data_IF_737109177960
#
_entry.id   IF_737109177960
#
_cell.length_a   1.000
_cell.length_b   1.000
_cell.length_c   1.000
_cell.angle_alpha   90.00
_cell.angle_beta   90.00
_cell.angle_gamma   90.00
#
_symmetry.space_group_name_H-M   'P 1'
#
loop_
_entity.id
_entity.type
_entity.pdbx_description
1 polymer ?
#
# COMPACT_ATOMS: atom_id res chain seq x y z
N UNK A 1 17.86 26.09 21.00
CA UNK A 1 18.55 25.41 19.10
C UNK A 1 19.53 24.22 18.51
N UNK A 2 19.18 23.46 19.53
CA UNK A 2 20.15 22.28 19.97
C UNK A 2 19.88 20.81 19.52
N UNK A 3 18.07 21.11 19.68
CA UNK A 3 17.57 19.64 19.22
C UNK A 3 17.28 19.53 17.70
N UNK A 4 17.45 20.48 16.90
CA UNK A 4 17.33 20.32 15.29
C UNK A 4 18.31 20.07 14.73
N UNK A 5 19.83 19.75 15.05
CA UNK A 5 20.93 19.03 14.37
C UNK A 5 21.14 17.26 14.34
N UNK A 6 20.45 16.96 15.88
CA UNK A 6 20.46 15.66 15.75
C UNK A 6 19.16 14.81 15.12
N UNK A 7 18.09 15.75 14.48
CA UNK A 7 17.37 15.12 13.46
C UNK A 7 17.61 15.36 12.26
N UNK A 8 18.64 15.58 11.79
CA UNK A 8 19.53 15.83 10.71
C UNK A 8 20.41 14.85 9.81
N UNK A 9 21.01 13.94 11.35
CA UNK A 9 21.45 12.93 11.14
C UNK A 9 21.65 11.55 10.76
N UNK A 10 20.01 10.96 10.84
CA UNK A 10 19.44 10.13 10.99
C UNK A 10 19.05 9.77 9.79
N UNK A 11 19.56 9.16 8.57
CA UNK A 11 18.80 8.90 7.24
C UNK A 11 19.40 9.02 6.38
N UNK A 12 21.08 9.91 6.62
CA UNK A 12 21.50 10.01 4.99
C UNK A 12 22.20 9.14 4.77
N UNK A 13 22.35 8.18 4.74
CA UNK A 13 22.96 6.75 3.97
C UNK A 13 21.77 6.44 3.10
N UNK A 14 20.59 6.29 3.26
CA UNK A 14 19.69 5.64 2.21
C UNK A 14 18.77 6.46 1.36
N UNK A 15 18.99 8.37 1.96
CA UNK A 15 18.38 8.81 1.61
C UNK A 15 19.19 9.52 0.23
N UNK A 16 20.52 9.25 0.70
CA UNK A 16 21.26 9.36 -1.07
C UNK A 16 20.91 8.23 -1.83
N UNK A 17 21.21 7.54 -1.07
CA UNK A 17 20.82 5.72 -2.42
C UNK A 17 19.54 6.15 -2.71
N UNK A 18 18.87 6.57 -2.68
CA UNK A 18 16.92 6.48 -2.85
C UNK A 18 16.84 8.00 -4.00
N UNK A 19 17.61 9.24 -3.66
CA UNK A 19 17.45 10.48 -4.46
C UNK A 19 16.19 11.03 -5.18
N UNK A 20 15.09 10.52 -4.52
CA UNK A 20 13.57 10.54 -5.03
C UNK A 20 13.18 9.85 -6.35
N UNK A 21 14.00 8.60 -6.07
CA UNK A 21 13.28 7.06 -7.25
C UNK A 21 12.93 6.09 -6.60
N UNK A 22 11.96 5.71 -7.11
CA UNK A 22 10.86 4.71 -6.14
C UNK A 22 12.12 3.88 -5.64
N UNK A 23 11.24 3.36 -4.55
CA UNK A 23 11.96 2.42 -3.80
C UNK A 23 11.52 1.08 -4.17
N UNK A 24 13.15 0.78 -4.81
CA UNK A 24 12.88 -0.88 -5.70
C UNK A 24 14.40 -1.36 -4.76
N UNK A 25 13.92 -2.84 -3.79
CA UNK A 25 15.83 -3.76 -3.94
C UNK A 25 16.41 -3.80 -4.87
N UNK A 26 15.96 -4.03 -5.89
CA UNK A 26 16.70 -4.63 -6.88
C UNK A 26 17.59 -3.17 -7.60
N UNK A 27 16.85 -2.07 -7.37
CA UNK A 27 17.66 -0.93 -7.44
C UNK A 27 18.93 -0.52 -6.86
N UNK A 28 18.54 -1.06 -5.42
CA UNK A 28 19.39 -0.82 -4.51
C UNK A 28 20.46 -1.42 -4.55
N UNK A 29 20.59 -2.92 -4.81
CA UNK A 29 21.35 -3.77 -4.62
C UNK A 29 22.40 -3.63 -6.55
N UNK A 30 21.67 -3.11 -7.06
CA UNK A 30 22.28 -2.73 -8.47
C UNK A 30 23.23 -1.52 -8.04
N UNK A 31 22.62 0.06 -7.94
CA UNK A 31 23.42 1.19 -7.63
C UNK A 31 24.01 0.54 -6.41
N UNK A 32 24.15 0.01 -5.32
CA UNK A 32 25.74 -0.77 -4.42
C UNK A 32 26.47 -1.24 -5.12
N UNK A 33 26.33 -1.81 -6.06
CA UNK A 33 26.96 -3.05 -7.27
C UNK A 33 27.80 -1.85 -8.22
N UNK A 34 27.23 -0.96 -8.89
CA UNK A 34 28.03 0.15 -9.48
C UNK A 34 28.12 1.17 -9.39
N UNK A 35 28.69 1.69 -8.55
CA UNK A 35 28.92 2.62 -7.12
C UNK A 35 30.21 1.69 -6.72
N UNK A 36 30.77 0.37 -6.96
CA UNK A 36 31.46 -0.39 -5.94
C UNK A 36 32.76 -0.37 -7.04
N UNK A 37 33.96 0.24 -6.40
CA UNK A 37 34.90 0.22 -7.59
C UNK A 37 35.55 -1.62 -7.65
N UNK A 38 36.46 -1.64 -8.15
CA UNK A 38 36.97 -3.43 -8.87
C UNK A 38 37.87 -3.58 -7.31
N UNK A 39 38.04 -2.36 -6.27
CA UNK A 39 38.81 -2.35 -5.35
C UNK A 39 38.06 -2.78 -3.97
N UNK A 40 36.79 -2.49 -4.06
CA UNK A 40 35.64 -2.85 -3.10
C UNK A 40 35.05 -3.99 -2.90
N UNK A 41 35.53 -4.73 -3.73
CA UNK A 41 35.17 -6.34 -3.89
C UNK A 41 36.25 -7.05 -3.37
N UNK A 42 36.38 -7.89 -1.63
CA UNK A 42 36.84 -8.63 -1.06
C UNK A 42 36.11 -10.36 -1.45
N UNK A 43 36.97 -10.96 -1.43
CA UNK A 43 37.32 -12.47 -1.12
C UNK A 43 36.66 -12.46 0.33
N UNK A 44 35.39 -13.19 0.60
CA UNK A 44 35.00 -13.06 2.39
C UNK A 44 34.91 -14.97 2.66
N UNK A 45 35.36 -15.64 3.66
CA UNK A 45 35.30 -17.06 4.01
C UNK A 45 33.80 -17.09 4.07
N UNK A 46 32.74 -18.22 3.58
CA UNK A 46 31.70 -18.76 4.00
C UNK A 46 31.64 -18.81 5.04
N UNK A 47 32.57 -19.22 5.84
CA UNK A 47 32.39 -20.19 7.89
C UNK A 47 32.14 -18.38 8.48
N UNK A 48 32.38 -17.33 7.94
CA UNK A 48 32.81 -15.80 8.61
C UNK A 48 31.13 -15.47 8.22
N UNK A 49 30.66 -15.99 7.48
CA UNK A 49 29.32 -15.20 6.84
C UNK A 49 27.85 -15.59 7.87
N UNK A 50 27.26 -14.76 8.13
CA UNK A 50 26.15 -15.17 9.23
C UNK A 50 24.86 -14.38 8.45
N UNK A 51 23.36 -15.21 8.35
CA UNK A 51 22.27 -14.67 7.56
C UNK A 51 21.86 -13.56 8.79
N UNK A 52 20.90 -12.31 8.07
CA UNK A 52 20.47 -11.65 8.47
C UNK A 52 19.58 -11.64 9.64
N UNK A 53 19.54 -12.12 10.54
CA UNK A 53 18.07 -11.76 11.41
C UNK A 53 16.99 -11.12 11.00
N UNK A 54 16.77 -10.39 10.50
CA UNK A 54 15.70 -9.49 10.20
C UNK A 54 15.10 -10.29 8.41
N UNK A 55 15.91 -11.21 7.97
CA UNK A 55 15.56 -11.44 6.44
C UNK A 55 14.47 -13.20 7.28
N UNK A 56 12.73 -13.17 6.54
CA UNK A 56 11.87 -14.05 7.12
C UNK A 56 11.79 -15.18 6.30
N UNK A 57 12.78 -15.16 5.11
CA UNK A 57 12.99 -16.15 4.13
C UNK A 57 13.67 -17.53 4.93
N UNK A 58 12.27 -18.27 5.55
CA UNK A 58 13.24 -19.73 5.26
C UNK A 58 13.25 -20.69 5.02
N UNK A 59 12.34 -20.65 3.84
CA UNK A 59 11.96 -21.88 2.87
C UNK A 59 12.22 -21.73 1.58
N UNK A 60 13.64 -22.01 0.67
CA UNK A 60 13.66 -21.69 -1.16
C UNK A 60 13.85 -23.37 -1.63
N UNK A 61 13.40 -22.97 -2.89
CA UNK A 61 13.23 -23.97 -4.50
C UNK A 61 14.59 -24.49 -4.05
N UNK A 62 14.28 -26.01 -3.67
CA UNK A 62 15.33 -26.51 -3.97
C UNK A 62 16.24 -26.73 -4.92
N UNK A 63 15.07 -27.18 -6.32
CA UNK A 63 15.33 -27.20 -7.37
C UNK A 63 16.01 -26.09 -7.99
N UNK A 64 15.63 -24.62 -7.96
CA UNK A 64 16.06 -23.51 -8.08
C UNK A 64 17.20 -23.34 -7.71
N UNK A 65 17.52 -23.68 -6.55
CA UNK A 65 18.53 -23.59 -5.48
C UNK A 65 20.05 -24.47 -6.54
N UNK A 66 19.62 -25.81 -6.32
CA UNK A 66 20.54 -26.82 -7.23
C UNK A 66 21.17 -26.02 -8.21
N UNK A 67 20.20 -25.85 -9.22
CA UNK A 67 20.08 -24.99 -10.85
C UNK A 67 20.91 -23.71 -10.48
N UNK A 68 21.09 -22.94 -9.27
CA UNK A 68 22.40 -22.32 -9.18
C UNK A 68 23.67 -22.59 -8.44
N UNK A 69 23.50 -23.18 -8.21
CA UNK A 69 24.83 -24.22 -7.84
C UNK A 69 25.69 -24.84 -8.55
N UNK A 70 25.14 -25.63 -9.65
CA UNK A 70 25.64 -25.85 -10.35
C UNK A 70 25.94 -25.27 -11.38
N UNK A 71 25.44 -23.80 -11.79
CA UNK A 71 25.82 -23.05 -12.64
C UNK A 71 26.95 -22.12 -11.97
N UNK A 72 27.19 -21.54 -10.65
CA UNK A 72 28.35 -21.32 -9.49
C UNK A 72 29.72 -22.38 -9.58
N UNK A 73 29.35 -23.68 -9.48
CA UNK A 73 30.76 -24.64 -9.87
C UNK A 73 31.41 -24.01 -11.35
N UNK A 74 30.54 -24.03 -12.05
CA UNK A 74 31.11 -24.11 -13.77
C UNK A 74 31.71 -22.53 -14.32
N UNK A 75 30.77 -21.44 -13.59
CA UNK A 75 31.35 -20.50 -13.63
C UNK A 75 31.78 -19.33 -12.42
N UNK A 76 31.70 -19.87 -11.11
CA UNK A 76 31.54 -19.15 -10.37
C UNK A 76 30.92 -17.94 -10.02
N UNK A 77 30.94 -16.96 -8.56
CA UNK A 77 29.95 -16.41 -8.32
C UNK A 77 30.37 -14.70 -9.27
N UNK A 78 29.18 -14.63 -10.64
CA UNK A 78 29.58 -13.62 -11.42
C UNK A 78 29.09 -12.13 -10.45
N UNK A 79 28.24 -12.47 -9.48
CA UNK A 79 27.59 -11.01 -8.82
C UNK A 79 28.37 -11.02 -7.45
N UNK A 80 28.98 -10.31 -6.99
CA UNK A 80 29.02 -10.80 -5.59
C UNK A 80 27.96 -10.09 -4.05
N UNK A 81 28.51 -10.75 -3.05
CA UNK A 81 27.27 -10.69 -2.39
C UNK A 81 27.15 -9.31 -1.54
N UNK A 82 26.25 -8.53 -0.97
CA UNK A 82 26.21 -7.76 -0.17
C UNK A 82 26.34 -7.82 1.26
N UNK A 83 27.63 -7.59 1.97
CA UNK A 83 27.60 -7.58 3.61
C UNK A 83 27.81 -6.57 4.56
N UNK A 84 27.48 -6.67 5.76
CA UNK A 84 28.14 -5.16 6.76
C UNK A 84 28.80 -6.16 7.74
N UNK A 85 30.00 -5.29 8.06
CA UNK A 85 30.79 -6.44 8.90
C UNK A 85 30.26 -5.72 10.53
N UNK A 86 30.60 -7.05 10.91
CA UNK A 86 29.44 -7.64 11.99
C UNK A 86 30.39 -7.82 13.67
N UNK A 87 30.14 -7.59 14.67
CA UNK A 87 30.92 -7.95 15.90
C UNK A 87 31.74 -9.32 15.64
N UNK A 88 30.93 -10.80 15.03
CA UNK A 88 32.07 -12.10 14.96
C UNK A 88 31.56 -12.08 13.47
N UNK A 89 32.66 -11.65 12.46
CA UNK A 89 32.75 -11.84 10.81
C UNK A 89 31.55 -10.83 10.10
N UNK A 90 30.35 -11.36 9.44
CA UNK A 90 29.97 -10.21 8.31
C UNK A 90 28.72 -10.83 8.14
N UNK A 91 27.50 -10.08 8.38
CA UNK A 91 26.24 -10.27 8.16
C UNK A 91 25.29 -9.99 6.55
N UNK A 92 25.08 -10.44 5.91
CA UNK A 92 24.53 -10.78 4.68
C UNK A 92 23.62 -9.77 5.07
N UNK A 93 23.50 -8.77 3.38
CA UNK A 93 22.48 -7.73 3.53
C UNK A 93 21.91 -8.56 2.50
N UNK A 94 22.39 -8.89 0.69
CA UNK A 94 21.79 -9.06 -0.08
C UNK A 94 22.67 -10.66 -0.85
N UNK A 95 22.14 -11.41 -1.01
CA UNK A 95 23.09 -12.44 -2.15
C UNK A 95 22.70 -13.72 -0.66
N UNK A 96 21.77 -14.13 -0.65
CA UNK A 96 21.34 -15.06 0.15
C UNK A 96 21.32 -16.37 -0.45
N UNK A 97 20.70 -16.36 -1.43
CA UNK A 97 20.42 -17.64 -2.30
C UNK A 97 22.10 -18.01 -2.82
N UNK A 98 22.92 -17.10 -3.44
CA UNK A 98 24.34 -17.04 -3.85
C UNK A 98 25.03 -17.80 -2.74
N UNK A 99 24.58 -17.43 -1.39
CA UNK A 99 25.75 -17.81 -0.27
C UNK A 99 25.53 -19.49 -0.24
N UNK A 100 23.86 -19.73 -0.23
CA UNK A 100 23.74 -21.18 0.04
C UNK A 100 24.11 -21.83 -1.12
N UNK A 101 23.67 -21.20 -2.56
CA UNK A 101 24.26 -22.02 -3.77
C UNK A 101 25.79 -22.42 -3.57
N UNK A 102 26.89 -21.52 -3.27
CA UNK A 102 28.40 -21.36 -3.24
C UNK A 102 28.73 -22.71 -2.10
N UNK A 103 27.81 -22.38 -0.99
CA UNK A 103 28.50 -23.73 -0.01
C UNK A 103 28.08 -25.40 -0.41
N UNK A 104 26.82 -25.26 -1.22
CA UNK A 104 26.35 -26.50 -2.21
C UNK A 104 27.17 -27.02 -3.02
N UNK A 105 27.53 -25.51 -3.57
CA UNK A 105 28.99 -25.85 -4.54
C UNK A 105 30.41 -26.32 -4.16
N UNK A 106 30.29 -26.27 -2.34
CA UNK A 106 31.85 -26.57 -1.99
C UNK A 106 32.86 -25.68 -2.56
N UNK A 107 32.17 -24.00 -2.35
CA UNK A 107 33.16 -22.60 -2.46
C UNK A 107 33.74 -22.56 -0.75
N UNK A 108 34.73 -22.39 -0.59
CA UNK A 108 35.18 -21.62 0.49
C UNK A 108 35.51 -20.24 0.71
N UNK A 109 35.25 -19.57 -0.52
CA UNK A 109 34.83 -17.97 -0.35
C UNK A 109 33.78 -17.74 -1.14
N UNK A 110 33.34 -16.38 -1.24
CA UNK A 110 32.59 -15.81 -2.18
C UNK A 110 33.14 -14.35 -2.31
N UNK A 111 32.68 -14.01 -3.50
CA UNK A 111 33.10 -12.35 -3.54
C UNK A 111 31.90 -11.55 -2.90
N UNK A 112 32.37 -10.67 -2.51
CA UNK A 112 31.34 -9.51 -1.47
C UNK A 112 31.74 -8.35 -1.45
N UNK A 113 30.84 -7.09 -1.10
CA UNK A 113 31.02 -5.81 -0.79
C UNK A 113 30.31 -5.33 0.35
N UNK A 114 31.80 -4.81 1.60
CA UNK A 114 31.31 -4.67 2.24
C UNK A 114 30.76 -3.45 2.41
N UNK A 115 29.73 -2.85 3.09
CA UNK A 115 29.32 -1.88 3.51
C UNK A 115 28.49 -1.64 4.74
N UNK A 116 29.32 -0.49 5.46
CA UNK A 116 28.65 0.10 7.06
C UNK A 116 27.17 0.48 6.51
N UNK A 117 26.21 -0.59 7.21
CA UNK A 117 24.79 -0.03 7.17
C UNK A 117 24.30 0.36 9.14
N UNK A 118 24.26 0.99 9.15
CA UNK A 118 23.25 1.24 10.58
C UNK A 118 22.26 0.21 10.85
N UNK A 119 21.78 -0.24 11.66
CA UNK A 119 21.13 -1.65 12.23
C UNK A 119 19.19 -1.12 11.70
N UNK A 120 19.02 0.46 11.42
CA UNK A 120 17.65 0.97 10.69
C UNK A 120 18.11 0.81 9.34
N UNK A 121 18.50 0.89 8.88
CA UNK A 121 19.08 0.92 7.64
C UNK A 121 18.56 -0.66 6.80
N UNK A 122 19.39 -0.91 7.71
CA UNK A 122 19.46 -2.70 7.41
C UNK A 122 17.88 -3.44 7.97
N UNK A 123 16.88 -2.80 8.73
CA UNK A 123 15.55 -3.17 8.66
C UNK A 123 15.00 -2.55 7.38
N UNK A 124 14.89 -1.49 7.30
CA UNK A 124 14.36 -1.04 5.91
C UNK A 124 14.90 -1.54 4.35
N UNK A 125 15.91 -2.26 4.03
CA UNK A 125 16.21 -2.76 3.57
C UNK A 125 15.58 -3.98 3.24
N UNK A 126 15.50 -5.11 4.66
CA UNK A 126 15.01 -6.07 4.70
C UNK A 126 13.43 -6.39 4.34
N UNK A 127 12.80 -4.99 4.91
CA UNK A 127 11.47 -4.75 4.72
C UNK A 127 11.29 -4.38 3.07
N UNK A 128 11.72 -4.03 2.45
CA UNK A 128 11.90 -3.55 0.92
C UNK A 128 11.99 -5.11 0.41
N UNK A 129 12.66 -5.72 0.89
CA UNK A 129 13.16 -7.39 -0.22
C UNK A 129 12.08 -7.68 0.40
N UNK A 130 11.57 -7.74 1.32
CA UNK A 130 10.30 -8.61 1.93
C UNK A 130 8.97 -7.80 1.12
N UNK A 131 9.10 -7.05 0.71
CA UNK A 131 7.72 -6.14 -0.02
C UNK A 131 7.56 -6.85 -1.05
N UNK A 132 9.24 -6.87 -1.96
CA UNK A 132 8.88 -7.37 -3.36
C UNK A 132 8.83 -8.93 -3.37
N UNK A 133 8.36 -9.75 -2.35
CA UNK A 133 7.78 -11.29 -2.95
C UNK A 133 6.35 -10.87 -3.60
N UNK A 134 6.87 -12.28 -4.42
CA UNK A 134 5.50 -12.12 -5.72
C UNK A 134 4.37 -12.70 -4.64
N UNK A 135 4.06 -13.28 -3.72
CA UNK A 135 3.07 -14.01 -3.06
C UNK A 135 2.39 -13.27 -1.40
N UNK A 136 2.72 -11.81 -1.34
CA UNK A 136 2.21 -10.84 0.06
C UNK A 136 0.60 -11.58 0.13
N UNK A 137 0.25 -11.74 1.12
CA UNK A 137 -1.23 -11.40 1.32
C UNK A 137 -1.12 -9.72 1.91
N UNK A 138 -2.75 -10.00 1.24
CA UNK A 138 -2.93 -8.15 1.79
C UNK A 138 -2.27 -7.19 3.01
N UNK A 139 -2.73 -8.55 4.09
CA UNK A 139 -2.36 -7.63 5.56
C UNK A 139 -0.86 -7.38 6.00
N UNK A 140 -0.11 -8.94 5.13
CA UNK A 140 1.32 -8.71 4.86
C UNK A 140 2.26 -7.48 4.41
N UNK A 141 1.47 -6.97 3.21
CA UNK A 141 1.91 -6.17 2.83
C UNK A 141 1.30 -4.72 3.43
N UNK A 142 0.34 -4.93 4.01
CA UNK A 142 -0.09 -3.80 4.80
C UNK A 142 0.70 -3.85 6.46
N UNK A 143 1.11 -4.33 6.61
CA UNK A 143 1.93 -4.23 8.04
C UNK A 143 3.50 -3.67 7.62
N UNK A 144 3.65 -4.36 6.25
CA UNK A 144 5.00 -4.38 5.62
C UNK A 144 5.50 -2.68 5.35
N UNK A 145 4.32 -1.72 4.98
CA UNK A 145 4.20 -0.25 4.99
C UNK A 145 4.07 0.40 5.90
N UNK A 146 2.96 -0.24 7.22
CA UNK A 146 3.02 0.45 8.44
C UNK A 146 4.80 0.14 9.36
N UNK A 147 5.49 -0.75 9.03
CA UNK A 147 6.54 -0.65 9.82
C UNK A 147 7.45 0.19 8.66
N UNK A 148 7.35 0.44 7.38
CA UNK A 148 8.26 1.40 6.92
C UNK A 148 8.15 2.58 7.12
N UNK A 149 6.58 2.78 7.11
CA UNK A 149 5.84 4.22 7.28
C UNK A 149 6.59 4.88 8.89
N UNK A 150 6.56 3.86 9.90
CA UNK A 150 7.14 4.26 11.28
C UNK A 150 8.19 4.27 11.33
N UNK A 151 9.41 3.10 11.04
CA UNK A 151 10.74 3.20 10.96
C UNK A 151 11.74 4.65 10.03
N UNK A 152 10.72 4.88 8.69
CA UNK A 152 11.15 6.00 8.13
C UNK A 152 10.79 7.50 8.45
N UNK A 153 9.33 7.74 9.82
CA UNK A 153 8.86 8.51 9.74
C UNK A 153 8.80 9.47 9.06
N UNK A 154 7.97 8.92 7.87
CA UNK A 154 7.21 9.56 6.70
C UNK A 154 5.73 9.07 6.65
N UNK A 155 5.64 10.69 6.21
CA UNK A 155 3.73 10.35 5.42
C UNK A 155 3.64 9.18 4.80
N UNK A 156 2.02 8.95 4.34
CA UNK A 156 1.73 8.32 3.78
C UNK A 156 1.51 8.42 2.42
N UNK A 157 1.74 10.11 2.30
CA UNK A 157 2.05 10.27 1.13
C UNK A 157 3.33 9.87 0.30
N UNK A 158 4.37 10.38 1.24
CA UNK A 158 5.73 10.23 0.56
C UNK A 158 6.28 8.72 0.61
N UNK A 159 5.15 7.56 1.80
CA UNK A 159 5.76 6.56 1.25
C UNK A 159 4.65 5.97 0.08
N UNK A 160 3.62 6.35 -0.49
CA UNK A 160 3.51 6.11 -1.93
C UNK A 160 4.22 6.52 -2.83
N UNK A 161 4.93 7.66 -2.63
CA UNK A 161 5.20 8.36 -3.85
C UNK A 161 7.21 7.48 -3.95
N UNK A 162 7.52 7.09 -2.79
CA UNK A 162 8.42 6.25 -2.65
C UNK A 162 8.44 5.02 -2.83
N UNK A 163 7.17 4.53 -3.19
CA UNK A 163 6.56 2.71 -3.62
C UNK A 163 6.35 2.95 -4.77
N UNK A 164 6.36 3.70 -5.13
CA UNK A 164 5.27 4.22 -6.38
C UNK A 164 4.09 3.85 -6.97
N UNK A 165 3.47 4.17 -5.58
CA UNK A 165 2.04 3.65 -5.31
C UNK A 165 1.25 4.87 -5.59
N UNK A 166 -0.14 4.55 -5.49
CA UNK A 166 -1.61 5.87 -5.20
C UNK A 166 -1.16 5.95 -3.28
N UNK A 167 -1.36 7.41 -3.03
CA UNK A 167 -2.00 7.36 -1.64
C UNK A 167 -3.12 7.12 -1.09
N UNK A 168 -3.63 6.59 -2.58
CA UNK A 168 -5.08 5.90 -1.90
C UNK A 168 -5.21 4.43 -2.09
N UNK A 169 -4.08 3.71 -2.53
CA UNK A 169 -3.48 2.29 -2.90
C UNK A 169 -3.15 2.22 -0.73
N UNK A 170 -1.82 2.88 -0.32
CA UNK A 170 -1.12 2.92 0.81
C UNK A 170 -2.38 3.45 2.13
N UNK A 171 -3.33 4.30 1.72
CA UNK A 171 -4.73 4.26 2.71
C UNK A 171 -5.03 2.86 2.81
N UNK A 172 -5.77 2.58 1.97
CA UNK A 172 -6.58 1.23 1.96
C UNK A 172 -5.84 0.49 2.44
N UNK A 173 -4.70 0.04 2.05
CA UNK A 173 -3.71 -0.68 3.02
C UNK A 173 -3.93 -0.57 4.41
N UNK A 174 -2.90 0.38 4.87
CA UNK A 174 -3.01 0.58 6.16
C UNK A 174 -4.74 0.58 7.14
N UNK A 175 -5.84 0.61 6.01
CA UNK A 175 -6.95 0.44 7.13
C UNK A 175 -7.36 -0.64 7.09
N UNK A 176 -6.56 -2.21 6.45
CA UNK A 176 -6.93 -3.16 6.65
C UNK A 176 -6.93 -3.84 7.99
N UNK A 177 -5.42 -2.77 8.32
CA UNK A 177 -4.96 -3.42 9.60
C UNK A 177 -5.97 -2.95 11.20
N UNK A 178 -6.84 -1.81 10.96
CA UNK A 178 -7.66 -1.27 11.89
C UNK A 178 -8.81 -2.41 12.02
N UNK A 179 -9.32 -3.33 11.07
CA UNK A 179 -10.62 -4.79 10.67
C UNK A 179 -10.33 -5.59 12.67
N UNK A 180 -11.04 -6.01 12.90
CA UNK A 180 -11.06 -6.95 14.16
C UNK A 180 -9.85 -8.37 13.61
N UNK A 181 -9.19 -8.90 14.44
CA UNK A 181 -8.19 -9.98 13.61
C UNK A 181 -9.11 -11.29 13.20
N UNK A 182 -10.45 -11.57 13.49
CA UNK A 182 -10.34 -12.55 12.88
C UNK A 182 -11.13 -12.21 11.40
N UNK A 183 -11.42 -10.88 10.96
CA UNK A 183 -11.68 -10.53 9.61
C UNK A 183 -10.11 -10.51 9.12
N UNK A 184 -9.41 -9.81 9.68
CA UNK A 184 -8.34 -9.66 8.81
C UNK A 184 -7.72 -11.25 8.18
N UNK A 185 -7.80 -12.22 9.43
CA UNK A 185 -7.73 -13.36 8.73
C UNK A 185 -8.79 -14.00 7.93
N UNK A 186 -9.53 -13.86 7.36
CA UNK A 186 -10.65 -14.01 6.74
C UNK A 186 -10.44 -13.66 5.30
N UNK A 187 -9.65 -12.36 5.62
CA UNK A 187 -9.08 -11.51 4.43
C UNK A 187 -8.13 -12.91 3.78
N UNK A 188 -6.72 -13.29 4.39
CA UNK A 188 -6.12 -13.66 4.28
C UNK A 188 -6.05 -15.32 3.80
N UNK A 189 -7.26 -15.76 4.34
CA UNK A 189 -7.69 -17.04 3.78
C UNK A 189 -8.46 -16.86 2.50
N UNK A 190 -8.87 -15.79 1.94
CA UNK A 190 -9.62 -15.25 0.64
C UNK A 190 -11.02 -15.56 1.21
N UNK A 191 -11.36 -15.75 2.34
CA UNK A 191 -13.07 -15.23 2.38
C UNK A 191 -13.87 -14.54 2.18
N UNK A 192 -12.92 -13.64 2.33
CA UNK A 192 -13.60 -12.10 2.06
C UNK A 192 -12.62 -11.53 0.83
N UNK A 193 -12.89 -11.16 0.31
CA UNK A 193 -11.98 -10.19 -0.83
C UNK A 193 -11.91 -8.74 -0.09
N UNK A 194 -10.24 -8.06 -0.65
CA UNK A 194 -9.80 -7.15 -0.34
C UNK A 194 -10.77 -6.17 -0.61
N UNK A 195 -11.65 -5.86 -1.85
CA UNK A 195 -12.63 -4.71 -2.28
C UNK A 195 -13.97 -4.65 -0.78
N UNK A 196 -14.20 -6.10 -0.21
CA UNK A 196 -15.25 -5.87 0.82
C UNK A 196 -14.36 -5.26 2.09
N UNK A 197 -13.01 -6.12 2.17
CA UNK A 197 -12.38 -5.36 3.47
C UNK A 197 -12.26 -3.88 3.58
N UNK A 198 -11.47 -3.55 2.38
CA UNK A 198 -12.02 -2.03 2.29
C UNK A 198 -12.92 -1.02 2.49
N UNK A 199 -13.95 -1.68 2.09
CA UNK A 199 -15.23 -1.04 2.72
C UNK A 199 -15.63 -1.39 3.93
N UNK A 200 -15.29 -2.01 4.42
CA UNK A 200 -15.45 -2.82 5.92
C UNK A 200 -14.58 -1.88 6.78
N UNK A 201 -13.68 -1.20 6.30
CA UNK A 201 -12.38 -1.06 7.36
C UNK A 201 -12.80 0.52 7.82
N UNK A 202 -13.91 1.24 6.51
CA UNK A 202 -14.43 2.15 6.44
C UNK A 202 -15.34 2.58 7.79
N UNK A 203 -15.28 1.58 8.45
CA UNK A 203 -16.60 1.49 9.57
C UNK A 203 -16.23 1.63 10.54
N UNK A 204 -16.72 2.41 11.55
CA UNK A 204 -15.92 2.79 13.10
C UNK A 204 -16.82 1.54 14.21
N UNK A 205 -18.06 1.13 13.80
CA UNK A 205 -18.94 -0.12 14.69
C UNK A 205 -18.42 -1.25 14.10
N UNK A 206 -17.45 -2.12 15.68
CA UNK A 206 -17.14 -3.79 15.27
C UNK A 206 -18.49 -4.24 14.82
N UNK A 207 -19.38 -4.58 15.93
CA UNK A 207 -20.28 -5.21 15.87
C UNK A 207 -20.99 -5.11 14.35
N UNK A 208 -21.49 -3.92 13.60
CA UNK A 208 -21.68 -3.64 12.59
C UNK A 208 -20.70 -4.86 11.34
N UNK A 209 -19.03 -4.39 11.48
CA UNK A 209 -18.05 -5.23 10.52
C UNK A 209 -18.63 -6.47 10.56
N UNK A 210 -18.59 -7.11 12.15
CA UNK A 210 -19.41 -8.52 12.00
C UNK A 210 -20.41 -9.08 11.47
N UNK A 211 -21.61 -8.63 12.10
CA UNK A 211 -22.52 -8.61 11.02
C UNK A 211 -22.82 -8.73 9.28
N UNK A 212 -22.09 -8.02 8.68
CA UNK A 212 -21.79 -7.52 7.60
C UNK A 212 -20.53 -8.65 7.33
N UNK A 213 -19.69 -8.91 7.58
CA UNK A 213 -18.96 -10.01 7.72
C UNK A 213 -19.67 -11.46 7.36
N UNK A 214 -20.39 -11.88 8.33
CA UNK A 214 -21.83 -13.25 7.90
C UNK A 214 -22.11 -12.98 6.74
N UNK A 215 -23.12 -11.93 6.68
CA UNK A 215 -23.79 -11.76 5.37
C UNK A 215 -23.10 -11.46 4.14
N UNK A 216 -21.81 -11.27 4.15
CA UNK A 216 -21.00 -11.37 2.96
C UNK A 216 -20.45 -12.85 3.00
N UNK A 217 -20.33 -14.01 3.92
CA UNK A 217 -20.08 -15.28 3.50
C UNK A 217 -21.52 -16.19 3.06
N UNK A 218 -22.54 -16.17 3.58
CA UNK A 218 -23.55 -16.51 3.95
C UNK A 218 -24.13 -15.90 2.42
N UNK A 219 -24.47 -15.08 2.22
CA UNK A 219 -25.51 -13.97 1.05
C UNK A 219 -24.39 -13.88 -0.16
N UNK A 220 -23.10 -14.02 0.20
CA UNK A 220 -22.31 -13.79 -1.21
C UNK A 220 -22.59 -12.25 -1.63
N UNK A 221 -23.09 -11.23 -0.93
CA UNK A 221 -23.21 -9.94 -1.34
C UNK A 221 -21.83 -9.81 -2.20
N UNK A 222 -22.38 -8.20 -3.28
CA UNK A 222 -21.39 -7.68 -4.02
C UNK A 222 -21.02 -6.39 -3.33
N UNK A 223 -19.45 -6.50 -3.59
CA UNK A 223 -19.05 -4.62 -2.42
C UNK A 223 -19.87 -3.89 -2.99
N UNK A 224 -20.33 -3.86 -4.58
CA UNK A 224 -21.81 -2.15 -4.83
C UNK A 224 -22.81 -2.67 -3.31
N UNK A 225 -22.86 -3.39 -3.10
CA UNK A 225 -24.00 -3.69 -2.24
C UNK A 225 -23.83 -3.62 -0.99
N UNK A 226 -23.14 -4.04 -0.51
CA UNK A 226 -22.06 -4.19 0.38
C UNK A 226 -22.27 -2.23 0.63
N UNK A 227 -21.16 -1.54 -0.17
CA UNK A 227 -21.26 0.36 -0.12
C UNK A 227 -22.46 0.86 0.00
N UNK A 228 -24.00 -0.07 -1.08
CA UNK A 228 -25.41 0.89 -0.92
C UNK A 228 -25.70 0.44 0.48
N UNK A 229 -25.08 -0.34 1.07
CA UNK A 229 -25.69 -0.67 2.69
C UNK A 229 -25.04 0.13 3.99
N UNK A 230 -23.36 0.42 3.22
CA UNK A 230 -23.08 1.30 4.37
C UNK A 230 -23.07 2.53 3.58
N UNK A 231 -23.70 2.89 2.99
CA UNK A 231 -23.79 4.79 2.31
C UNK A 231 -24.96 5.06 2.93
N UNK A 232 -26.28 4.20 2.80
CA UNK A 232 -27.79 4.04 3.30
C UNK A 232 -27.65 4.58 5.06
N UNK A 233 -26.42 3.70 5.70
CA UNK A 233 -26.41 4.11 7.49
C UNK A 233 -25.57 5.81 7.44
N UNK A 234 -25.02 5.73 6.68
CA UNK A 234 -23.91 7.32 6.71
C UNK A 234 -25.31 8.48 6.36
N UNK A 235 -26.24 8.08 5.32
CA UNK A 235 -27.39 9.00 5.28
C UNK A 235 -28.09 9.11 6.29
N UNK A 236 -28.35 8.00 6.76
CA UNK A 236 -28.90 7.85 7.71
C UNK A 236 -28.51 8.52 9.57
N UNK A 237 -27.09 8.01 9.75
CA UNK A 237 -26.26 9.17 10.88
C UNK A 237 -26.25 10.70 10.44
N UNK A 238 -25.98 11.11 9.30
CA UNK A 238 -26.22 12.25 9.10
C UNK A 238 -27.87 12.98 9.38
N UNK A 239 -28.60 12.19 8.41
CA UNK A 239 -29.75 13.10 9.01
C UNK A 239 -30.13 12.90 10.52
N UNK A 240 -29.85 11.99 11.34
CA UNK A 240 -30.33 12.13 12.95
C UNK A 240 -29.39 12.91 13.61
N UNK A 241 -28.24 13.47 13.12
CA UNK A 241 -27.49 14.96 13.00
C UNK A 241 -28.26 15.98 13.09
N UNK A 242 -28.56 15.85 11.75
CA UNK A 242 -29.71 16.94 11.48
C UNK A 242 -31.00 16.91 11.76
N UNK A 243 -31.63 16.25 12.27
CA UNK A 243 -33.03 16.15 13.10
C UNK A 243 -33.76 17.35 13.84
N UNK A 244 -32.52 17.97 14.64
CA UNK A 244 -32.76 19.23 14.96
C UNK A 244 -33.75 20.16 14.08
N UNK A 245 -33.50 20.08 13.08
CA UNK A 245 -34.26 21.00 12.14
C UNK A 245 -35.48 20.55 11.42
N UNK A 246 -36.43 20.05 11.49
CA UNK A 246 -37.75 19.43 10.71
C UNK A 246 -37.63 20.83 9.61
N UNK A 247 -37.26 20.40 8.52
CA UNK A 247 -37.55 20.77 7.25
C UNK A 247 -38.84 20.12 7.14
N UNK A 248 -40.09 20.94 6.71
CA UNK A 248 -41.26 20.57 5.96
C UNK A 248 -40.91 20.23 4.53
N UNK A 249 -41.45 19.09 4.36
CA UNK A 249 -41.12 18.01 3.18
C UNK A 249 -42.45 18.54 2.21
N UNK A 250 -43.11 20.08 2.30
CA UNK A 250 -44.11 20.28 1.71
C UNK A 250 -43.87 20.04 0.15
N UNK A 251 -42.31 20.88 -0.22
CA UNK A 251 -42.38 20.80 -1.42
C UNK A 251 -41.65 20.12 -2.39
N UNK A 252 -41.41 18.27 -1.68
CA UNK A 252 -40.93 17.55 -2.16
C UNK A 252 -41.70 16.63 -3.47
N UNK A 253 -42.80 16.37 -3.11
CA UNK A 253 -44.29 15.95 -4.43
C UNK A 253 -43.88 16.83 -5.32
N UNK A 254 -44.10 18.45 -5.51
CA UNK A 254 -43.75 19.37 -6.37
C UNK A 254 -42.33 19.43 -6.91
N UNK A 255 -41.88 19.12 -6.41
CA UNK A 255 -39.84 19.47 -6.79
C UNK A 255 -39.74 17.93 -7.36
N UNK A 256 -40.25 16.49 -7.03
CA UNK A 256 -40.32 15.26 -8.53
C UNK A 256 -41.46 15.56 -9.51
N UNK A 257 -42.43 16.33 -9.41
CA UNK A 257 -42.90 16.26 -10.45
C UNK A 257 -42.92 17.65 -11.37
N UNK A 258 -42.15 18.56 -10.78
CA UNK A 258 -41.32 19.20 -11.91
C UNK A 258 -40.18 18.43 -12.43
N UNK A 259 -39.59 18.03 -11.72
CA UNK A 259 -38.14 16.65 -12.01
C UNK A 259 -38.88 15.50 -13.09
N UNK A 260 -39.88 15.44 -12.82
CA UNK A 260 -40.51 14.44 -14.51
C UNK A 260 -40.81 15.52 -15.41
N UNK A 261 -41.56 16.58 -15.23
CA UNK A 261 -41.59 17.28 -16.50
C UNK A 261 -40.71 18.23 -17.13
N UNK A 262 -39.94 18.51 -16.46
CA UNK A 262 -38.57 19.39 -17.23
C UNK A 262 -37.75 18.55 -17.39
N UNK A 263 -37.60 17.31 -16.88
CA UNK A 263 -36.48 16.36 -17.05
C UNK A 263 -34.78 16.26 -16.55
N UNK A 264 -34.88 17.32 -15.60
CA UNK A 264 -33.64 17.99 -15.03
C UNK A 264 -34.05 18.23 -13.67
N UNK A 265 -32.95 18.30 -12.68
CA UNK A 265 -33.19 18.38 -11.29
C UNK A 265 -33.44 19.40 -11.03
N UNK A 266 -34.75 19.68 -10.28
CA UNK A 266 -35.06 20.99 -9.59
C UNK A 266 -35.23 21.04 -8.58
N UNK A 267 -34.60 22.08 -7.55
CA UNK A 267 -34.96 22.19 -5.92
C UNK A 267 -36.00 23.51 -5.59
N UNK A 268 -36.77 23.66 -4.77
CA UNK A 268 -37.66 24.23 -3.94
C UNK A 268 -36.85 24.71 -3.02
N UNK A 269 -36.52 25.99 -3.13
CA UNK A 269 -35.92 26.52 -1.55
C UNK A 269 -36.74 27.74 -0.74
N UNK A 270 -37.55 27.89 0.13
CA UNK A 270 -38.68 28.95 0.83
C UNK A 270 -39.34 29.68 -0.43
N UNK A 271 -38.26 30.38 -0.95
CA UNK A 271 -39.10 31.28 -2.14
C UNK A 271 -38.69 31.84 -3.67
N UNK A 272 -37.79 30.50 -3.81
CA UNK A 272 -36.78 30.58 -4.67
C UNK A 272 -37.00 28.68 -5.72
N UNK A 273 -37.36 28.56 -6.88
CA UNK A 273 -37.21 27.14 -7.95
C UNK A 273 -35.72 27.50 -8.52
N UNK A 274 -35.18 26.23 -8.14
CA UNK A 274 -33.41 25.67 -8.63
C UNK A 274 -33.63 25.52 -9.85
N UNK A 275 -33.73 25.41 -10.91
CA UNK A 275 -33.54 24.34 -12.24
C UNK A 275 -32.48 24.18 -12.88
N UNK A 276 -31.39 23.15 -13.00
CA UNK A 276 -30.23 22.84 -13.21
C UNK A 276 -30.47 22.09 -14.88
N UNK A 277 -29.66 22.96 -15.76
CA UNK A 277 -29.26 22.78 -16.74
C UNK A 277 -27.87 22.49 -17.25
N UNK A 278 -27.28 21.83 -18.37
CA UNK A 278 -26.20 21.28 -18.80
C UNK A 278 -25.48 22.22 -19.53
N UNK A 279 -26.31 22.60 -20.63
CA UNK A 279 -25.69 23.65 -21.64
C UNK A 279 -26.77 24.35 -21.99
N UNK A 280 -26.69 25.12 -23.11
CA UNK A 280 -27.50 26.56 -23.58
C UNK A 280 -28.64 25.87 -24.55
N UNK A 281 -28.48 24.82 -25.55
CA UNK A 281 -29.24 23.95 -26.06
C UNK A 281 -30.30 23.24 -24.64
N UNK A 282 -29.69 22.60 -23.72
CA UNK A 282 -30.70 22.13 -22.65
C UNK A 282 -31.48 23.33 -22.01
N UNK A 283 -31.21 24.51 -21.73
CA UNK A 283 -31.94 25.61 -21.38
C UNK A 283 -32.62 26.17 -22.49
N UNK A 284 -32.58 26.38 -23.69
CA UNK A 284 -33.66 26.24 -24.91
C UNK A 284 -34.86 25.05 -24.80
N UNK A 285 -34.23 23.94 -24.47
CA UNK A 285 -35.43 22.97 -24.27
C UNK A 285 -36.28 23.51 -22.96
N UNK A 286 -35.96 23.87 -22.05
CA UNK A 286 -36.44 23.56 -20.60
C UNK A 286 -37.62 25.48 -20.92
N UNK A 287 -36.76 26.38 -21.61
CA UNK A 287 -37.88 27.65 -22.38
C UNK A 287 -38.86 27.26 -23.11
N UNK A 288 -38.78 26.13 -23.48
CA UNK A 288 -39.63 25.71 -24.49
C UNK A 288 -41.08 24.91 -23.90
N UNK A 289 -40.33 24.01 -23.14
CA UNK A 289 -41.08 23.24 -22.17
C UNK A 289 -41.84 24.08 -20.95
N UNK A 290 -41.35 25.01 -20.79
CA UNK A 290 -42.12 26.37 -19.96
C UNK A 290 -43.03 26.97 -20.47
N UNK A 291 -42.94 26.71 -22.07
CA UNK A 291 -43.71 27.96 -23.07
C UNK A 291 -43.39 29.69 -22.96
N UNK A 292 -41.85 29.83 -22.62
CA UNK A 292 -41.27 30.92 -22.06
C UNK A 292 -40.14 31.25 -23.54
N UNK A 293 -41.14 31.41 -24.49
CA UNK A 293 -40.72 32.23 -25.92
C UNK A 293 -39.55 33.37 -25.66
N UNK A 294 -38.52 33.54 -26.04
CA UNK A 294 -37.60 34.64 -26.06
C UNK A 294 -38.23 35.20 -27.31
N UNK A 295 -38.80 36.29 -26.71
CA UNK A 295 -39.13 37.52 -27.79
C UNK A 295 -37.17 37.91 -28.76
N UNK A 296 -36.96 37.65 -29.48
CA UNK A 296 -35.78 38.41 -29.50
C UNK A 296 -36.39 39.62 -30.76
#
# INVERSE_FOLDING_TARGET
MENDSKRRALGRGLEELFNNEPLDYGKVEEKILNEATKDSIQNIKLDELRSNPYQPRKTFDEEALQELSDSIKEHGVFQPIIVKKGIKGYEIIAGERRVKASIMAGLKEIPAIVRDFNDQEMMEIALLENLQRENLTAIEEANAYKKLQENLNITQEELAKRLGKSRSHITNMLGLLSLPDDIQKDVQEKNISMAHARVLSKLENKEQQENLVKKIKDEKISVHELENMTSDEKYERKNKINKTTKKNNEYQFIENELCEKLGTKVKIKKNKIEISFVNSNDLNRLLEIMNLESDN
#
